data_IF_122189081080
#
_entry.id   IF_122189081080
#
_cell.length_a   1.000
_cell.length_b   1.000
_cell.length_c   1.000
_cell.angle_alpha   90.00
_cell.angle_beta   90.00
_cell.angle_gamma   90.00
#
_symmetry.space_group_name_H-M   'P 1'
#
loop_
_entity.id
_entity.type
_entity.pdbx_description
1 polymer ?
#
# COMPACT_ATOMS: atom_id res chain seq x y z
N UNK A 1 -2.74 12.22 15.48
CA UNK A 1 -1.43 12.51 15.53
C UNK A 1 -1.61 10.61 14.42
N UNK A 2 -0.10 10.50 13.30
CA UNK A 2 -0.04 9.36 12.94
C UNK A 2 0.83 8.84 14.10
N UNK A 3 0.46 7.35 14.38
CA UNK A 3 1.39 6.69 15.25
C UNK A 3 1.96 5.61 13.93
N UNK A 4 3.59 5.88 14.21
CA UNK A 4 4.45 5.02 13.41
C UNK A 4 4.43 3.36 13.67
N UNK A 5 4.00 2.86 12.96
CA UNK A 5 4.02 1.51 12.69
C UNK A 5 4.84 0.89 11.47
N UNK A 6 5.52 -0.10 11.30
CA UNK A 6 6.44 -0.55 10.30
C UNK A 6 6.52 -2.07 10.14
N UNK A 7 5.57 -2.83 9.56
CA UNK A 7 5.59 -4.59 9.64
C UNK A 7 6.93 -4.86 9.62
N UNK A 8 7.23 -5.30 9.69
CA UNK A 8 8.98 -5.95 9.46
C UNK A 8 9.17 -6.54 8.27
N UNK A 9 9.94 -5.98 7.37
CA UNK A 9 9.91 -5.82 6.01
C UNK A 9 11.42 -6.97 6.05
N UNK A 10 11.67 -7.95 5.76
CA UNK A 10 12.63 -8.96 5.58
C UNK A 10 14.01 -7.97 5.10
N UNK A 11 15.09 -8.60 5.53
CA UNK A 11 16.25 -7.74 5.32
C UNK A 11 16.14 -8.38 3.43
N UNK A 12 16.89 -7.19 2.57
CA UNK A 12 17.20 -7.18 0.90
C UNK A 12 18.33 -8.69 0.31
N UNK A 13 19.07 -8.41 1.36
CA UNK A 13 19.87 -10.26 1.75
C UNK A 13 18.99 -11.10 1.84
N UNK A 14 18.34 -11.46 2.89
CA UNK A 14 18.01 -12.69 2.81
C UNK A 14 17.00 -13.04 1.59
N UNK A 15 16.11 -11.55 0.80
CA UNK A 15 15.29 -12.15 -0.11
C UNK A 15 16.14 -12.77 -1.71
N UNK A 16 17.50 -11.79 -1.69
CA UNK A 16 18.52 -12.21 -2.70
C UNK A 16 18.76 -14.00 -2.16
N UNK A 17 19.44 -13.99 -1.28
CA UNK A 17 19.78 -15.11 -0.99
C UNK A 17 18.71 -16.37 -1.55
N UNK A 18 17.59 -16.24 -1.43
CA UNK A 18 16.23 -17.17 -1.99
C UNK A 18 16.25 -17.36 -3.05
N UNK A 19 16.45 -15.76 -3.58
CA UNK A 19 16.25 -15.80 -5.43
C UNK A 19 17.26 -16.30 -6.05
N UNK A 20 18.12 -16.43 -5.34
CA UNK A 20 19.35 -16.86 -6.06
C UNK A 20 19.52 -18.72 -6.08
N UNK A 21 19.14 -18.92 -5.23
CA UNK A 21 18.55 -20.27 -5.41
C UNK A 21 17.53 -20.92 -6.14
N UNK A 22 16.79 -20.26 -6.87
CA UNK A 22 15.60 -20.41 -7.29
C UNK A 22 15.81 -20.98 -8.78
N UNK A 23 15.34 -21.77 -9.70
CA UNK A 23 15.63 -22.21 -10.98
C UNK A 23 14.49 -21.31 -12.01
N UNK A 24 13.59 -20.95 -11.15
CA UNK A 24 12.56 -20.18 -12.00
C UNK A 24 12.18 -19.03 -11.12
N UNK A 25 11.97 -17.67 -11.43
CA UNK A 25 11.54 -16.20 -10.79
C UNK A 25 10.07 -15.93 -11.61
N UNK A 26 9.00 -15.84 -11.13
CA UNK A 26 8.11 -15.50 -11.73
C UNK A 26 7.87 -13.75 -10.59
N UNK A 27 7.73 -12.98 -11.39
CA UNK A 27 6.91 -11.49 -11.25
C UNK A 27 5.64 -10.74 -11.37
N UNK A 28 4.84 -10.53 -10.32
CA UNK A 28 3.70 -9.77 -10.93
C UNK A 28 3.93 -8.49 -10.34
N UNK A 29 2.93 -7.50 -11.26
CA UNK A 29 3.12 -6.42 -10.75
C UNK A 29 2.03 -6.08 -10.06
N UNK A 30 2.07 -5.33 -8.76
CA UNK A 30 1.11 -4.92 -8.16
C UNK A 30 0.44 -3.60 -8.03
N UNK A 31 1.04 -2.93 -8.86
CA UNK A 31 0.28 -1.40 -9.46
C UNK A 31 -0.74 -0.97 -8.68
N UNK A 32 -1.64 -1.38 -8.52
CA UNK A 32 -2.90 -0.70 -7.98
C UNK A 32 -3.14 -1.61 -6.24
N UNK A 33 -2.12 -2.01 -6.00
CA UNK A 33 -2.18 -2.72 -4.44
C UNK A 33 -2.91 -2.27 -3.16
N UNK A 34 -2.08 -0.90 -3.17
CA UNK A 34 -2.98 -0.30 -2.37
C UNK A 34 -4.19 0.31 -2.54
N UNK A 35 -4.78 0.24 -3.82
CA UNK A 35 -6.55 0.41 -3.78
C UNK A 35 -7.28 -0.44 -3.85
N UNK A 36 -6.49 -1.65 -3.30
CA UNK A 36 -7.08 -3.33 -2.80
C UNK A 36 -7.35 -3.11 -1.56
N UNK A 37 -6.60 -2.56 -0.74
CA UNK A 37 -6.98 -2.51 0.78
C UNK A 37 -7.77 -1.07 0.89
N UNK A 38 -8.48 -1.54 1.87
CA UNK A 38 -10.18 -0.59 2.54
C UNK A 38 -9.12 0.66 3.56
N UNK A 39 -9.39 1.48 3.29
CA UNK A 39 -8.84 2.45 4.39
C UNK A 39 -9.95 2.71 5.51
N UNK A 40 -9.39 2.37 6.61
CA UNK A 40 -10.37 2.32 8.11
C UNK A 40 -11.04 4.01 7.81
N UNK A 41 -12.49 4.03 8.29
CA UNK A 41 -12.94 5.21 8.04
C UNK A 41 -13.18 6.17 8.89
N UNK A 42 -12.29 5.49 10.10
CA UNK A 42 -12.06 6.76 11.02
C UNK A 42 -10.76 7.59 10.44
N UNK A 43 -9.45 7.09 9.48
CA UNK A 43 -8.53 7.87 8.97
C UNK A 43 -8.87 8.58 7.67
N UNK A 44 -9.97 8.09 6.96
CA UNK A 44 -10.14 8.32 5.87
C UNK A 44 -9.76 10.14 5.61
N UNK A 45 -10.41 11.13 6.61
CA UNK A 45 -10.21 12.57 6.55
C UNK A 45 -8.69 13.01 6.65
N UNK A 46 -7.70 11.69 7.17
CA UNK A 46 -6.56 12.49 7.08
C UNK A 46 -5.43 11.84 5.42
N UNK A 47 -6.31 11.73 4.99
CA UNK A 47 -5.59 11.75 3.09
C UNK A 47 -6.05 12.31 2.34
N UNK A 48 -6.91 13.17 2.74
CA UNK A 48 -7.47 14.02 1.95
C UNK A 48 -6.67 15.17 1.05
N UNK A 49 -6.69 15.63 -0.22
CA UNK A 49 -6.34 16.63 -0.83
C UNK A 49 -7.28 17.50 -1.23
N UNK A 50 -6.94 18.55 -1.81
CA UNK A 50 -7.65 19.76 -2.55
C UNK A 50 -7.58 19.24 -4.10
N UNK A 51 -8.93 19.02 -4.32
CA UNK A 51 -9.11 18.97 -5.82
C UNK A 51 -10.10 20.55 -6.53
N UNK A 52 -10.15 20.44 -7.56
CA UNK A 52 -10.98 21.80 -8.38
C UNK A 52 -12.22 21.96 -7.70
N UNK A 53 -13.01 20.81 -7.16
CA UNK A 53 -14.28 20.97 -6.93
C UNK A 53 -14.44 21.05 -5.54
N UNK A 54 -13.56 20.90 -4.75
CA UNK A 54 -13.81 20.32 -2.89
C UNK A 54 -12.47 19.40 -2.68
N UNK A 55 -12.51 19.44 -1.25
CA UNK A 55 -11.52 18.66 -0.61
C UNK A 55 -12.26 17.20 -0.85
N UNK A 56 -11.31 16.48 -1.32
CA UNK A 56 -10.99 14.73 -1.77
C UNK A 56 -10.37 13.97 -0.74
N UNK A 57 -11.24 12.61 0.22
CA UNK A 57 -10.61 11.72 0.61
C UNK A 57 -10.61 10.58 -0.10
N UNK A 58 -9.40 9.75 0.56
CA UNK A 58 -9.04 8.21 -0.22
C UNK A 58 -10.17 7.54 1.09
N UNK A 59 -11.38 6.60 0.52
CA UNK A 59 -12.23 5.92 1.31
C UNK A 59 -12.32 4.38 0.73
N UNK A 60 -13.07 3.59 1.32
CA UNK A 60 -13.20 2.62 0.70
C UNK A 60 -14.20 2.21 0.08
N UNK A 61 -15.04 3.21 0.31
CA UNK A 61 -16.45 3.29 -0.69
C UNK A 61 -16.22 3.64 -2.16
N UNK A 62 -15.24 4.69 -2.46
CA UNK A 62 -15.08 5.20 -3.74
C UNK A 62 -14.94 4.62 -4.93
N UNK A 63 -15.66 3.05 -4.82
CA UNK A 63 -15.25 2.46 -5.85
C UNK A 63 -16.58 1.85 -6.52
N UNK A 64 -17.96 2.20 -5.34
CA UNK A 64 -19.46 2.16 -5.28
C UNK A 64 -19.78 2.98 -6.36
#
# INVERSE_FOLDING_TARGET
MTEGYCHPIPLTVDILERLASANYISCIDLRSGFHQIAMDEDSAYKTGFAGPDGYINISAWAWD
#
